data_IF_463966449845
#
_entry.id   IF_463966449845
#
_cell.length_a   1.000
_cell.length_b   1.000
_cell.length_c   1.000
_cell.angle_alpha   90.00
_cell.angle_beta   90.00
_cell.angle_gamma   90.00
#
_symmetry.space_group_name_H-M   'P 1'
#
loop_
_entity.id
_entity.type
_entity.pdbx_description
1 polymer ?
#
# COMPACT_ATOMS: atom_id res chain seq x y z
N UNK A 1 -8.73 -6.18 9.83
CA UNK A 1 -7.78 -7.10 10.28
C UNK A 1 -6.57 -6.30 11.01
N UNK A 2 -6.15 -5.51 9.99
CA UNK A 2 -5.31 -4.52 9.79
C UNK A 2 -5.26 -2.99 11.07
N UNK A 3 -6.33 -2.82 11.00
CA UNK A 3 -6.91 -1.89 11.56
C UNK A 3 -6.79 -2.18 13.32
N UNK A 4 -6.92 -3.68 13.62
CA UNK A 4 -7.35 -4.13 15.14
C UNK A 4 -5.75 -4.29 15.11
N UNK A 5 -4.88 -5.15 14.30
CA UNK A 5 -3.51 -5.00 14.68
C UNK A 5 -3.02 -4.11 15.17
N UNK A 6 -3.12 -2.75 14.39
CA UNK A 6 -2.62 -1.75 14.74
C UNK A 6 -2.46 -1.27 15.77
N UNK A 7 -4.21 -1.12 16.89
CA UNK A 7 -4.02 -1.09 18.07
C UNK A 7 -3.86 -1.60 19.41
N UNK A 8 -3.14 -2.45 18.75
CA UNK A 8 -2.15 -3.43 19.96
C UNK A 8 -0.70 -2.71 19.87
N UNK A 9 -0.63 -2.56 21.40
CA UNK A 9 0.80 -1.37 21.80
C UNK A 9 1.94 -2.05 21.07
N UNK A 10 2.07 -3.69 21.14
CA UNK A 10 3.09 -3.68 20.66
C UNK A 10 3.60 -3.87 19.38
N UNK A 11 2.60 -3.26 18.34
CA UNK A 11 2.73 -3.46 17.15
C UNK A 11 3.56 -2.08 16.81
N UNK A 12 3.86 -2.18 15.67
CA UNK A 12 4.50 -0.82 14.89
C UNK A 12 3.52 -0.98 13.89
N UNK A 13 2.57 -0.01 12.93
CA UNK A 13 2.50 0.48 11.87
C UNK A 13 3.12 1.68 11.08
N UNK A 14 3.30 1.55 9.63
CA UNK A 14 3.82 2.42 8.90
C UNK A 14 2.38 3.41 8.89
N UNK A 15 2.70 4.66 9.70
CA UNK A 15 1.15 5.66 9.21
C UNK A 15 1.61 6.17 7.92
N UNK A 16 0.33 6.93 7.22
CA UNK A 16 0.49 7.89 6.01
C UNK A 16 1.34 8.85 6.29
N UNK A 17 1.66 9.71 7.25
CA UNK A 17 2.41 10.81 7.40
C UNK A 17 3.73 10.12 7.50
N UNK A 18 4.51 9.16 7.81
CA UNK A 18 5.78 8.74 7.93
C UNK A 18 6.52 7.97 6.42
N UNK A 19 5.49 7.47 5.98
CA UNK A 19 5.54 6.61 4.23
C UNK A 19 5.38 7.87 3.08
N UNK A 20 4.67 8.93 3.54
CA UNK A 20 4.58 10.20 2.66
C UNK A 20 5.82 11.11 2.45
N UNK A 21 6.48 11.34 3.99
CA UNK A 21 7.69 12.03 4.39
C UNK A 21 8.28 11.26 5.76
N UNK A 22 9.68 10.35 5.00
CA UNK A 22 9.76 9.50 5.64
C UNK A 22 11.15 10.25 7.05
N UNK A 23 11.76 11.28 6.24
CA UNK A 23 12.88 11.51 6.82
C UNK A 23 12.56 13.55 7.82
N UNK A 24 13.26 13.62 8.85
CA UNK A 24 13.84 12.34 9.72
C UNK A 24 12.84 11.12 10.06
N UNK A 25 13.79 10.41 10.63
CA UNK A 25 12.85 9.22 10.88
C UNK A 25 12.29 9.88 12.61
N UNK A 26 11.04 9.62 12.97
CA UNK A 26 10.09 9.67 13.51
C UNK A 26 10.56 9.40 15.26
N UNK A 27 10.18 10.28 15.89
CA UNK A 27 10.69 10.06 17.42
C UNK A 27 9.59 9.88 18.32
N UNK A 28 9.89 8.99 19.01
CA UNK A 28 8.67 8.63 20.11
C UNK A 28 8.35 9.62 20.93
N UNK A 29 8.88 10.81 21.22
CA UNK A 29 8.26 11.98 22.50
C UNK A 29 7.50 12.44 21.56
N UNK A 30 7.45 12.61 20.41
CA UNK A 30 6.76 13.68 19.14
C UNK A 30 6.27 12.97 18.48
N UNK A 31 5.90 11.84 18.35
CA UNK A 31 5.14 10.79 17.38
C UNK A 31 3.59 11.39 17.01
N UNK A 32 2.86 11.72 18.06
CA UNK A 32 1.50 11.72 18.09
C UNK A 32 1.49 13.77 17.62
N UNK A 33 2.40 14.48 17.53
CA UNK A 33 2.83 15.71 17.31
C UNK A 33 3.81 16.36 16.67
N UNK A 34 4.28 15.23 15.68
CA UNK A 34 4.92 15.29 14.56
C UNK A 34 4.17 16.71 13.42
N UNK A 35 4.94 17.45 13.29
CA UNK A 35 4.28 18.56 11.97
C UNK A 35 3.93 18.20 10.82
N UNK A 36 4.86 16.60 10.37
CA UNK A 36 4.65 16.24 8.94
C UNK A 36 2.87 15.64 8.84
N UNK A 37 2.46 15.55 10.24
CA UNK A 37 1.47 14.88 10.13
C UNK A 37 -0.06 16.27 9.87
N UNK A 38 0.12 17.65 10.10
CA UNK A 38 -0.18 18.54 9.79
C UNK A 38 -0.28 19.11 8.33
N UNK A 39 1.14 18.58 7.53
CA UNK A 39 1.42 18.95 6.01
C UNK A 39 0.75 17.94 5.48
N UNK A 40 0.83 16.64 6.09
CA UNK A 40 0.28 15.24 4.92
C UNK A 40 -1.33 15.69 5.00
N UNK A 41 -1.46 15.91 6.37
CA UNK A 41 -3.18 16.74 6.30
C UNK A 41 -3.45 17.59 5.47
N UNK A 42 -2.50 18.35 5.36
CA UNK A 42 -3.00 19.53 4.39
C UNK A 42 -2.75 19.55 2.78
N UNK A 43 -1.77 18.81 2.64
CA UNK A 43 -1.96 18.14 1.55
C UNK A 43 -2.90 17.38 0.53
N UNK A 44 -3.04 16.44 1.60
CA UNK A 44 -4.27 15.65 1.58
C UNK A 44 -6.15 16.28 1.08
N UNK A 45 -5.75 18.05 1.86
CA UNK A 45 -7.08 18.68 1.60
C UNK A 45 -6.66 19.44 0.30
N UNK A 46 -5.51 19.91 -0.15
CA UNK A 46 -5.24 20.45 -1.88
C UNK A 46 -5.22 19.27 -2.78
N UNK A 47 -5.41 18.27 -2.55
CA UNK A 47 -5.10 17.55 -3.95
C UNK A 47 -6.69 17.48 -3.58
N UNK A 48 -7.43 18.26 -5.02
CA UNK A 48 -8.70 18.69 -5.22
C UNK A 48 -9.81 17.75 -4.78
N UNK A 49 -9.86 17.61 -3.09
CA UNK A 49 -10.53 16.59 -2.66
C UNK A 49 -10.55 15.01 -2.99
N UNK A 50 -9.79 14.49 -2.13
CA UNK A 50 -10.03 13.05 -2.27
C UNK A 50 -11.73 12.73 -2.76
N UNK A 51 -11.47 11.85 -4.09
CA UNK A 51 -13.14 11.87 -4.25
C UNK A 51 -14.02 10.92 -3.09
N UNK A 52 -14.48 11.91 -2.60
CA UNK A 52 -15.67 11.44 -1.39
C UNK A 52 -16.21 9.56 -1.60
N UNK A 53 -15.95 9.19 -2.90
CA UNK A 53 -16.20 7.85 -2.90
C UNK A 53 -15.12 7.13 -3.24
N UNK A 54 -13.81 7.87 -3.35
CA UNK A 54 -12.67 7.19 -3.00
C UNK A 54 -12.49 6.92 -1.30
N UNK A 55 -12.69 7.65 -1.15
CA UNK A 55 -12.97 7.58 1.29
C UNK A 55 -13.70 6.91 1.41
N UNK A 56 -14.50 6.63 0.67
CA UNK A 56 -16.03 5.55 1.03
C UNK A 56 -15.39 3.91 1.05
N UNK A 57 -14.63 3.70 0.37
CA UNK A 57 -14.37 2.47 -0.08
C UNK A 57 -12.52 2.34 0.36
N UNK A 58 -11.98 3.16 0.60
CA UNK A 58 -10.31 3.52 1.04
C UNK A 58 -9.79 4.59 1.85
N UNK A 59 -10.38 4.31 3.39
CA UNK A 59 -9.90 5.58 4.35
C UNK A 59 -8.41 6.10 3.82
N UNK A 60 -8.50 7.35 4.07
CA UNK A 60 -7.23 8.02 3.84
C UNK A 60 -6.84 9.39 4.73
N UNK A 61 -5.85 9.06 5.59
CA UNK A 61 -5.95 10.08 6.54
C UNK A 61 -4.10 9.84 6.75
N UNK A 62 -3.53 11.24 7.22
CA UNK A 62 -2.15 11.27 7.93
C UNK A 62 -1.72 10.35 8.91
N UNK A 63 -2.67 10.00 9.88
CA UNK A 63 -2.75 9.22 10.94
C UNK A 63 -3.36 7.87 10.61
N UNK A 64 -3.85 7.48 9.82
CA UNK A 64 -4.10 6.10 9.48
C UNK A 64 -2.91 5.20 9.25
N UNK A 65 -2.67 3.97 9.38
CA UNK A 65 -1.81 2.91 9.37
C UNK A 65 -2.01 2.63 7.48
N UNK A 66 -0.89 2.77 7.07
CA UNK A 66 -0.41 2.83 5.44
C UNK A 66 -0.02 1.42 5.04
N UNK A 67 -0.60 0.75 3.72
CA UNK A 67 0.16 -0.03 3.25
C UNK A 67 1.82 -0.21 2.75
N UNK A 68 2.24 -1.49 2.47
CA UNK A 68 3.87 -1.15 2.29
C UNK A 68 4.06 -0.88 0.83
N UNK A 69 2.86 -0.78 -0.01
CA UNK A 69 2.64 -0.07 -1.10
C UNK A 69 3.50 1.06 -2.00
N UNK A 70 3.22 2.08 -0.42
CA UNK A 70 4.09 3.27 -0.18
C UNK A 70 5.32 3.20 -0.23
N UNK A 71 5.30 2.49 0.64
CA UNK A 71 7.03 2.38 0.71
C UNK A 71 7.50 1.94 -0.86
N UNK A 72 7.26 0.88 -1.44
CA UNK A 72 7.51 0.04 -2.73
C UNK A 72 7.83 1.26 -3.54
N UNK A 73 6.95 2.39 -3.93
CA UNK A 73 6.69 3.64 -4.56
C UNK A 73 8.07 4.33 -4.49
N UNK A 74 8.57 4.48 -3.46
CA UNK A 74 9.40 5.54 -3.10
C UNK A 74 10.89 4.46 -4.02
N UNK A 75 10.98 3.30 -4.64
CA UNK A 75 11.74 2.57 -4.96
C UNK A 75 11.81 2.37 -6.40
N UNK A 76 10.39 3.09 -6.33
CA UNK A 76 9.87 2.98 -8.62
C UNK A 76 9.38 1.53 -8.43
N UNK A 77 8.87 0.72 -7.43
CA UNK A 77 8.78 -1.11 -7.64
C UNK A 77 7.31 -1.03 -6.77
N UNK A 78 6.34 -0.39 -7.48
CA UNK A 78 4.55 -0.37 -6.74
C UNK A 78 3.69 -0.56 -8.04
N UNK A 79 2.85 -1.30 -7.91
CA UNK A 79 1.36 -1.38 -8.31
C UNK A 79 1.09 0.02 -8.17
N UNK A 80 0.87 1.14 -6.69
CA UNK A 80 0.68 2.07 -6.73
C UNK A 80 0.72 3.09 -8.23
N UNK A 81 1.21 3.14 -8.72
CA UNK A 81 1.06 3.58 -9.99
C UNK A 81 0.20 3.69 -10.78
N UNK A 82 -0.12 2.07 -10.73
CA UNK A 82 -1.01 1.17 -11.82
C UNK A 82 -2.71 1.71 -11.12
N UNK A 83 -2.69 1.55 -10.07
CA UNK A 83 -3.44 1.52 -9.02
C UNK A 83 -4.26 3.67 -9.28
N UNK A 84 -3.12 4.45 -9.40
CA UNK A 84 -3.71 5.71 -9.80
C UNK A 84 -3.84 6.11 -11.13
N UNK A 85 -3.38 5.55 -12.13
CA UNK A 85 -2.95 5.30 -13.53
C UNK A 85 -3.18 4.53 -14.54
N UNK A 86 -3.88 3.50 -15.23
CA UNK A 86 -4.02 2.42 -15.85
C UNK A 86 -2.78 2.35 -17.06
N UNK A 87 -1.63 2.56 -16.18
CA UNK A 87 -0.41 2.61 -17.22
C UNK A 87 -0.45 0.71 -17.23
N UNK A 88 -0.64 -0.08 -18.21
CA UNK A 88 -0.49 -1.35 -18.40
C UNK A 88 0.84 -1.53 -18.65
N UNK A 89 1.78 -0.71 -19.31
CA UNK A 89 3.28 -1.39 -19.86
C UNK A 89 4.12 -1.27 -18.68
N UNK A 90 3.64 -0.13 -17.68
CA UNK A 90 4.51 -0.56 -16.48
C UNK A 90 4.12 -1.30 -15.40
N UNK A 91 2.68 -1.74 -15.27
CA UNK A 91 2.77 -2.96 -14.36
C UNK A 91 3.00 -4.39 -15.37
N UNK A 92 2.94 -4.55 -16.26
CA UNK A 92 3.53 -5.25 -17.19
C UNK A 92 4.89 -5.91 -17.25
N UNK A 93 5.74 -4.12 -17.10
CA UNK A 93 7.41 -4.45 -17.39
C UNK A 93 7.66 -5.01 -15.55
N UNK A 94 6.71 -4.20 -14.39
CA UNK A 94 6.75 -4.52 -13.11
C UNK A 94 7.19 -5.86 -12.88
N UNK A 95 5.47 -6.59 -13.65
CA UNK A 95 5.56 -7.93 -13.29
C UNK A 95 6.97 -9.03 -13.59
N UNK A 96 7.93 -8.38 -14.23
CA UNK A 96 8.73 -8.81 -15.27
C UNK A 96 10.00 -8.86 -13.90
N UNK A 97 10.11 -8.03 -13.17
CA UNK A 97 11.24 -7.08 -12.39
C UNK A 97 11.30 -8.42 -11.14
N UNK A 98 12.51 -8.68 -11.15
CA UNK A 98 12.67 -9.51 -9.52
C UNK A 98 12.60 -8.46 -8.04
N UNK A 99 11.67 -8.39 -7.76
CA UNK A 99 11.59 -8.15 -6.22
C UNK A 99 12.16 -8.20 -5.19
N UNK A 100 13.16 -8.99 -5.28
CA UNK A 100 14.66 -8.87 -4.00
C UNK A 100 14.98 -7.63 -3.91
N UNK A 101 15.31 -6.71 -4.69
CA UNK A 101 16.03 -5.12 -4.10
C UNK A 101 14.79 -4.24 -3.36
N UNK A 102 13.73 -4.88 -3.71
CA UNK A 102 12.52 -3.68 -3.15
C UNK A 102 12.59 -4.13 -1.74
N UNK A 103 12.56 -5.28 -1.29
CA UNK A 103 12.16 -6.07 -0.27
C UNK A 103 13.54 -5.96 0.78
N UNK A 104 14.80 -5.38 0.15
CA UNK A 104 15.84 -5.21 0.67
C UNK A 104 15.73 -3.68 0.91
N UNK A 105 15.55 -3.11 -0.14
CA UNK A 105 14.73 -1.73 0.48
C UNK A 105 13.76 -0.75 1.45
N UNK A 106 12.29 -1.73 1.38
CA UNK A 106 11.58 -1.87 2.03
C UNK A 106 12.30 -2.13 3.59
N UNK A 107 12.66 -3.00 3.83
CA UNK A 107 13.71 -3.32 5.06
C UNK A 107 14.35 -2.15 5.88
N UNK A 108 15.14 -1.56 4.74
CA UNK A 108 15.95 -0.33 5.14
C UNK A 108 14.94 0.73 5.63
N UNK A 109 13.50 0.97 4.43
CA UNK A 109 12.69 1.90 5.09
C UNK A 109 12.06 1.43 6.44
N UNK A 110 12.06 0.43 6.89
CA UNK A 110 11.50 -0.15 7.89
C UNK A 110 12.46 0.17 8.92
N UNK A 111 13.41 -0.13 8.52
CA UNK A 111 14.88 0.37 9.86
C UNK A 111 15.07 1.73 10.12
N UNK A 112 14.90 2.44 9.32
CA UNK A 112 14.66 3.83 9.52
C UNK A 112 13.31 4.46 10.28
N UNK A 113 12.54 4.18 10.03
CA UNK A 113 11.76 4.65 10.55
C UNK A 113 11.21 4.37 12.28
N UNK A 114 12.00 2.84 12.42
CA UNK A 114 12.13 2.72 13.77
C UNK A 114 13.32 3.11 14.86
N UNK A 115 14.10 3.54 13.87
CA UNK A 115 15.38 3.78 14.28
C UNK A 115 15.76 4.57 15.75
N UNK A 116 13.92 5.07 15.93
CA UNK A 116 14.08 6.59 17.21
C UNK A 116 12.61 5.93 17.78
N UNK A 117 11.70 5.43 17.35
CA UNK A 117 10.66 5.31 17.79
C UNK A 117 9.96 3.60 17.35
N UNK A 118 10.74 2.85 18.47
CA UNK A 118 10.48 0.83 18.39
C UNK A 118 9.63 0.50 19.22
N UNK A 119 8.95 -0.52 18.45
CA UNK A 119 8.08 -1.57 19.23
C UNK A 119 8.78 -2.83 18.93
N UNK A 120 8.08 -3.77 19.71
CA UNK A 120 8.64 -4.86 19.91
C UNK A 120 8.21 -5.93 17.98
N UNK A 121 7.56 -5.42 17.72
CA UNK A 121 7.05 -6.14 16.17
C UNK A 121 6.46 -4.95 15.18
N UNK A 122 6.60 -5.23 13.77
CA UNK A 122 5.98 -4.45 12.50
C UNK A 122 4.86 -5.43 12.45
N UNK A 123 3.50 -4.62 12.38
CA UNK A 123 2.53 -4.94 11.42
C UNK A 123 2.29 -4.54 10.16
N UNK A 124 2.38 -5.59 9.32
CA UNK A 124 2.53 -4.63 8.06
C UNK A 124 1.50 -5.40 6.76
N UNK A 125 1.14 -4.60 6.12
CA UNK A 125 0.12 -4.84 4.94
C UNK A 125 0.43 -4.61 3.56
N UNK A 126 0.50 -5.22 2.50
CA UNK A 126 -0.06 -5.13 0.88
C UNK A 126 -0.49 -6.44 0.26
N UNK A 127 -1.16 -5.88 -0.66
CA UNK A 127 -1.57 -7.20 -1.62
C UNK A 127 -0.51 -7.72 -2.24
N UNK A 128 0.35 -6.72 -2.77
CA UNK A 128 1.36 -7.66 -3.67
C UNK A 128 2.12 -8.83 -2.75
N UNK A 129 2.04 -8.42 -1.12
CA UNK A 129 2.73 -9.30 -0.71
C UNK A 129 2.71 -11.20 -0.88
N UNK A 130 1.66 -11.36 -1.53
CA UNK A 130 0.84 -12.54 -1.85
C UNK A 130 2.21 -12.72 -3.37
N UNK A 131 2.31 -11.93 -3.67
CA UNK A 131 2.63 -12.40 -5.49
C UNK A 131 4.37 -12.49 -5.03
N UNK A 132 5.12 -12.06 -3.91
CA UNK A 132 6.49 -12.08 -3.64
C UNK A 132 6.73 -12.45 -2.52
N UNK A 133 6.34 -13.50 -2.00
CA UNK A 133 6.54 -14.16 -0.73
C UNK A 133 8.25 -14.72 -0.37
N UNK A 134 9.09 -15.29 -1.84
CA UNK A 134 9.80 -15.54 -1.89
C UNK A 134 11.51 -14.64 -1.50
N UNK A 135 11.12 -13.03 -2.41
CA UNK A 135 11.79 -12.04 -1.35
C UNK A 135 11.31 -11.77 -0.16
N UNK A 136 10.10 -11.92 0.25
CA UNK A 136 9.67 -11.38 1.11
C UNK A 136 10.26 -12.38 2.85
N UNK A 137 9.97 -13.59 2.50
CA UNK A 137 11.15 -14.53 3.47
C UNK A 137 12.48 -14.37 3.43
N UNK A 138 13.16 -13.93 2.46
CA UNK A 138 14.82 -14.14 2.10
C UNK A 138 15.16 -13.15 2.74
N UNK A 139 14.03 -12.20 2.73
CA UNK A 139 14.47 -10.50 3.86
C UNK A 139 14.23 -10.67 5.19
N UNK A 140 13.17 -11.47 5.37
CA UNK A 140 12.36 -11.20 6.92
C UNK A 140 12.07 -12.78 6.45
N UNK A 141 12.65 -13.75 7.12
CA UNK A 141 13.03 -15.09 7.46
C UNK A 141 11.88 -15.33 9.05
N UNK A 142 11.77 -14.28 9.59
CA UNK A 142 10.74 -14.48 11.19
C UNK A 142 9.07 -14.22 10.76
N UNK A 143 9.03 -13.32 9.09
CA UNK A 143 7.62 -12.79 8.99
C UNK A 143 6.88 -14.08 9.72
N UNK A 144 5.62 -13.74 10.14
CA UNK A 144 4.40 -14.03 10.24
C UNK A 144 3.39 -13.70 9.30
N UNK A 145 2.61 -15.04 7.86
CA UNK A 145 1.87 -13.78 7.30
C UNK A 145 0.21 -15.07 7.40
N UNK A 146 -0.76 -13.71 7.53
CA UNK A 146 -1.72 -13.94 7.48
C UNK A 146 -1.95 -13.66 6.19
N UNK A 147 -2.96 -14.73 5.41
CA UNK A 147 -3.61 -14.28 4.36
C UNK A 147 -4.65 -14.78 4.60
N UNK A 148 -5.76 -13.77 3.88
CA UNK A 148 -7.11 -13.48 4.01
C UNK A 148 -7.56 -13.10 3.04
N UNK A 149 -8.42 -14.55 2.57
CA UNK A 149 -9.52 -15.22 1.82
C UNK A 149 -11.10 -14.71 1.35
N UNK A 150 -11.65 -14.42 0.26
CA UNK A 150 -12.91 -13.81 0.07
C UNK A 150 -13.37 -14.48 -1.42
N UNK A 151 -14.52 -14.61 -1.31
CA UNK A 151 -14.87 -14.80 -2.68
C UNK A 151 -15.04 -14.08 -4.07
N UNK A 152 -14.21 -14.90 -5.02
CA UNK A 152 -13.64 -14.06 -5.98
C UNK A 152 -13.96 -13.33 -6.73
N UNK A 153 -15.75 -13.25 -6.73
CA UNK A 153 -16.33 -12.14 -7.11
C UNK A 153 -16.13 -11.22 -6.30
N UNK A 154 -16.23 -11.58 -5.22
CA UNK A 154 -16.48 -10.23 -3.80
C UNK A 154 -15.05 -9.42 -4.21
N UNK A 155 -13.86 -9.82 -4.67
CA UNK A 155 -12.89 -9.48 -4.72
C UNK A 155 -12.54 -8.59 -6.12
N UNK A 156 -12.91 -9.23 -7.23
CA UNK A 156 -13.05 -8.58 -8.47
C UNK A 156 -13.98 -7.54 -8.36
N UNK A 157 -14.89 -7.58 -8.01
CA UNK A 157 -15.80 -6.36 -8.10
C UNK A 157 -15.54 -5.48 -7.11
N UNK A 158 -15.08 -5.78 -5.62
CA UNK A 158 -14.58 -4.71 -5.14
C UNK A 158 -12.87 -4.11 -5.88
N UNK A 159 -11.98 -4.40 -6.09
CA UNK A 159 -10.80 -4.17 -6.75
C UNK A 159 -11.41 -3.44 -7.89
N UNK A 160 -12.44 -3.63 -8.93
CA UNK A 160 -12.54 -2.89 -10.10
C UNK A 160 -13.62 -1.51 -9.69
N UNK A 161 -14.35 -1.45 -8.76
CA UNK A 161 -14.97 -0.20 -7.77
C UNK A 161 -13.90 0.65 -7.56
N UNK A 162 -12.74 -0.06 -7.06
CA UNK A 162 -11.76 1.05 -6.72
C UNK A 162 -10.81 1.69 -7.50
N UNK A 163 -10.92 1.13 -8.65
CA UNK A 163 -9.66 1.35 -9.50
C UNK A 163 -10.65 2.64 -10.65
N UNK A 164 -11.85 1.58 -10.76
CA UNK A 164 -12.53 2.81 -11.76
C UNK A 164 -12.84 4.36 -10.80
N UNK A 165 -13.00 4.54 -9.61
CA UNK A 165 -13.13 5.67 -8.90
C UNK A 165 -11.27 6.16 -8.96
N UNK A 166 -10.85 5.83 -8.77
CA UNK A 166 -9.40 6.35 -8.57
C UNK A 166 -8.48 6.64 -10.08
N UNK A 167 -9.07 6.03 -10.95
CA UNK A 167 -8.73 6.12 -12.15
C UNK A 167 -9.90 7.36 -12.57
N UNK A 168 -11.45 7.93 -12.14
CA UNK A 168 -12.10 8.50 -12.80
C UNK A 168 -11.32 9.61 -12.11
N UNK A 169 -10.94 9.86 -10.63
CA UNK A 169 -10.34 10.98 -9.97
C UNK A 169 -8.87 11.49 -10.87
N UNK A 170 -8.05 10.51 -11.48
CA UNK A 170 -6.95 11.34 -12.12
C UNK A 170 -7.38 11.28 -13.71
N UNK A 171 -7.98 10.91 -14.35
CA UNK A 171 -8.22 10.94 -15.77
C UNK A 171 -9.60 11.59 -16.08
N UNK A 172 -10.73 12.08 -15.21
CA UNK A 172 -11.83 13.24 -15.51
C UNK A 172 -12.88 11.96 -15.50
N UNK A 173 -12.80 11.03 -16.47
CA UNK A 173 -13.73 10.31 -17.00
C UNK A 173 -13.27 9.16 -17.59
N UNK A 174 -13.94 7.41 -17.30
CA UNK A 174 -13.55 6.31 -17.24
C UNK A 174 -14.84 5.46 -17.75
N UNK A 175 -14.96 4.83 -18.67
CA UNK A 175 -15.54 3.98 -18.91
C UNK A 175 -15.73 2.53 -17.86
N UNK A 176 -17.07 2.68 -17.12
CA UNK A 176 -17.10 1.37 -16.19
C UNK A 176 -16.70 0.18 -16.71
N UNK A 177 -17.37 0.12 -17.83
CA UNK A 177 -17.60 -1.01 -18.66
C UNK A 177 -16.10 -1.23 -18.92
N UNK A 178 -15.18 -1.25 -19.23
CA UNK A 178 -13.80 -1.41 -19.84
C UNK A 178 -12.88 -1.80 -18.35
N UNK A 179 -13.19 -1.17 -17.35
CA UNK A 179 -12.67 -1.20 -15.76
C UNK A 179 -12.63 -2.70 -15.66
N UNK A 180 -14.22 -3.01 -15.77
CA UNK A 180 -14.20 -4.46 -15.01
C UNK A 180 -13.10 -5.72 -15.10
N UNK A 181 -13.38 -5.88 -16.59
CA UNK A 181 -12.54 -6.84 -17.43
C UNK A 181 -11.36 -6.72 -17.56
N UNK A 182 -10.78 -5.88 -17.42
CA UNK A 182 -9.39 -5.46 -17.01
C UNK A 182 -8.43 -5.37 -15.61
N UNK A 183 -9.48 -5.15 -14.28
CA UNK A 183 -8.98 -5.57 -13.25
C UNK A 183 -9.08 -7.25 -13.12
N UNK A 184 -10.46 -7.60 -13.40
CA UNK A 184 -10.24 -9.11 -13.45
C UNK A 184 -9.40 -9.83 -14.25
N UNK A 185 -8.58 -9.63 -15.27
CA UNK A 185 -7.65 -10.48 -16.04
C UNK A 185 -6.00 -9.79 -14.83
N UNK A 186 -6.06 -8.95 -14.79
CA UNK A 186 -5.10 -8.29 -13.77
C UNK A 186 -5.31 -9.44 -12.19
N UNK A 187 -6.50 -9.58 -11.75
CA UNK A 187 -6.64 -10.41 -10.04
C UNK A 187 -6.14 -11.39 -10.48
N UNK A 188 -6.86 -12.08 -12.03
CA UNK A 188 -6.46 -13.21 -11.89
C UNK A 188 -4.76 -13.70 -11.99
N UNK A 189 -4.35 -12.94 -12.79
CA UNK A 189 -2.61 -12.68 -12.87
C UNK A 189 -2.38 -13.31 -11.89
N UNK A 190 -2.34 -11.79 -10.42
CA UNK A 190 -1.89 -11.92 -9.39
C UNK A 190 -2.25 -13.33 -8.62
N UNK A 191 -3.30 -13.97 -8.77
CA UNK A 191 -3.80 -14.74 -8.04
C UNK A 191 -3.03 -16.26 -8.48
N UNK A 192 -2.95 -16.17 -9.76
CA UNK A 192 -1.88 -17.26 -10.72
C UNK A 192 -0.23 -16.81 -9.68
N UNK A 193 0.19 -15.46 -9.61
CA UNK A 193 1.57 -15.30 -9.13
C UNK A 193 1.78 -16.25 -7.30
N UNK A 194 0.66 -15.53 -6.99
CA UNK A 194 0.65 -15.95 -5.20
C UNK A 194 0.53 -17.58 -4.81
N UNK A 195 0.48 -18.32 -5.84
CA UNK A 195 0.21 -19.71 -6.13
C UNK A 195 1.57 -20.38 -6.33
N UNK A 196 2.59 -19.64 -7.18
CA UNK A 196 3.50 -20.37 -7.26
C UNK A 196 4.84 -20.36 -6.09
#
# INVERSE_FOLDING_TARGET
LFGLLAQDADHRVPMLWETAAPCPPPEEATYDSDPRIAMVTSHLHTIDGLNPKVLAVHPIAAQLPQECIGIFAMHFMSYLYYCGLPIRSYNDWLDEQDQTDTYHWHRIVLQHLQSRHRKPRWALKAPSHMEFMVPLFATSPDALVISMHRSPVEVVTSHASLHWHLWEQSLGHVDSRAVGPEVADMTDSDQHKALR
#
